data_IF_514585283938
#
_entry.id   IF_514585283938
#
_cell.length_a   1.000
_cell.length_b   1.000
_cell.length_c   1.000
_cell.angle_alpha   90.00
_cell.angle_beta   90.00
_cell.angle_gamma   90.00
#
_symmetry.space_group_name_H-M   'P 1'
#
loop_
_entity.id
_entity.type
_entity.pdbx_description
1 polymer ?
#
# COMPACT_ATOMS: atom_id res chain seq x y z
N UNK A 1 15.81 13.86 12.72
CA UNK A 1 14.55 13.61 12.13
C UNK A 1 14.17 12.80 11.27
N UNK A 2 14.89 13.48 9.81
CA UNK A 2 14.78 13.12 8.35
C UNK A 2 15.38 11.67 8.15
N UNK A 3 16.78 11.29 9.12
CA UNK A 3 17.63 10.34 8.69
C UNK A 3 16.73 8.91 9.30
N UNK A 4 16.35 9.40 10.75
CA UNK A 4 15.63 8.11 11.57
C UNK A 4 14.11 8.17 10.45
N UNK A 5 13.64 8.71 10.06
CA UNK A 5 12.44 8.28 8.81
C UNK A 5 12.60 7.63 8.15
N UNK A 6 13.60 8.12 7.46
CA UNK A 6 13.91 7.07 6.14
C UNK A 6 14.30 5.69 6.62
N UNK A 7 15.77 5.90 7.71
CA UNK A 7 15.69 4.03 8.38
C UNK A 7 15.29 3.64 8.39
N UNK A 8 13.65 4.29 9.00
CA UNK A 8 12.42 3.73 9.33
C UNK A 8 11.52 3.05 8.47
N UNK A 9 11.40 3.78 7.03
CA UNK A 9 10.59 3.34 5.90
C UNK A 9 11.54 2.16 5.10
N UNK A 10 12.95 2.13 5.35
CA UNK A 10 13.48 1.30 4.39
C UNK A 10 13.16 0.21 5.41
N UNK A 11 12.74 0.35 6.77
CA UNK A 11 12.72 -1.12 7.84
C UNK A 11 11.84 -1.25 7.23
N UNK A 12 10.58 -0.67 7.35
CA UNK A 12 9.50 -1.50 6.95
C UNK A 12 9.14 -1.75 5.28
N UNK A 13 9.69 -1.09 4.85
CA UNK A 13 10.16 -1.78 2.78
C UNK A 13 10.53 -3.27 3.15
N UNK A 14 11.44 -3.48 3.71
CA UNK A 14 12.04 -4.89 3.54
C UNK A 14 10.99 -5.85 4.28
N UNK A 15 10.49 -5.48 5.68
CA UNK A 15 9.74 -6.24 5.74
C UNK A 15 8.81 -6.48 4.64
N UNK A 16 8.37 -5.26 4.01
CA UNK A 16 7.04 -6.09 3.59
C UNK A 16 7.66 -7.16 2.02
N UNK A 17 8.99 -6.60 1.30
CA UNK A 17 9.63 -7.32 0.74
C UNK A 17 9.52 -9.07 1.06
N UNK A 18 9.98 -8.75 2.42
CA UNK A 18 9.73 -10.32 3.31
C UNK A 18 8.13 -11.36 3.13
N UNK A 19 7.25 -9.72 2.87
CA UNK A 19 6.01 -10.92 2.72
C UNK A 19 5.84 -11.14 1.39
N UNK A 20 6.04 -10.44 0.94
CA UNK A 20 6.16 -10.37 -1.03
C UNK A 20 6.45 -11.54 -0.88
N UNK A 21 7.91 -11.99 -0.55
CA UNK A 21 8.44 -13.22 -0.90
C UNK A 21 8.29 -14.48 -0.49
N UNK A 22 7.63 -14.52 0.91
CA UNK A 22 6.62 -15.55 1.38
C UNK A 22 5.64 -15.69 0.68
N UNK A 23 4.94 -15.25 0.44
CA UNK A 23 3.97 -15.45 -0.52
C UNK A 23 4.20 -16.37 -1.93
N UNK A 24 5.08 -15.42 -2.46
CA UNK A 24 6.12 -15.94 -3.87
C UNK A 24 6.08 -17.50 -3.70
N UNK A 25 6.49 -18.02 -2.52
CA UNK A 25 6.75 -19.72 -2.34
C UNK A 25 5.78 -20.40 -2.50
N UNK A 26 4.45 -20.03 -2.58
CA UNK A 26 2.95 -20.48 -2.28
C UNK A 26 2.35 -20.00 -3.80
N UNK A 27 2.66 -19.73 -4.40
CA UNK A 27 2.13 -18.47 -5.95
C UNK A 27 3.43 -17.87 -6.73
N UNK A 28 3.61 -17.98 -7.44
CA UNK A 28 4.99 -17.66 -8.42
C UNK A 28 4.64 -16.50 -9.52
N UNK A 29 5.36 -15.53 -9.48
CA UNK A 29 4.70 -14.16 -10.41
C UNK A 29 5.70 -13.92 -11.77
N UNK A 30 5.28 -13.49 -12.95
CA UNK A 30 5.76 -13.51 -13.92
C UNK A 30 6.59 -11.92 -14.55
N UNK A 31 7.89 -11.62 -14.79
CA UNK A 31 8.51 -10.50 -14.75
C UNK A 31 8.08 -9.26 -16.21
N UNK A 32 7.99 -8.35 -15.98
CA UNK A 32 7.70 -7.64 -16.93
C UNK A 32 8.85 -6.18 -17.26
N UNK A 33 8.86 -5.73 -18.44
CA UNK A 33 9.78 -4.83 -19.28
C UNK A 33 10.19 -3.44 -18.33
N UNK A 34 11.70 -3.12 -19.11
CA UNK A 34 12.24 -1.86 -18.64
C UNK A 34 12.00 -0.35 -18.73
N UNK A 35 12.28 0.32 -18.41
CA UNK A 35 11.79 2.06 -18.38
C UNK A 35 13.50 2.40 -17.73
N UNK A 36 13.80 3.78 -18.01
CA UNK A 36 14.88 4.13 -17.39
C UNK A 36 14.91 4.41 -15.76
N UNK A 37 15.84 4.41 -15.12
CA UNK A 37 16.09 4.56 -13.83
C UNK A 37 15.35 5.97 -12.90
N UNK A 38 15.79 6.75 -13.53
CA UNK A 38 15.02 8.14 -13.22
C UNK A 38 13.81 8.25 -13.57
N UNK A 39 13.04 7.76 -14.60
CA UNK A 39 11.66 7.68 -14.93
C UNK A 39 10.72 6.63 -13.82
N UNK A 40 11.56 5.74 -13.39
CA UNK A 40 11.01 4.67 -12.11
C UNK A 40 11.03 5.56 -11.11
N UNK A 41 11.93 5.87 -10.79
CA UNK A 41 11.89 6.33 -9.44
C UNK A 41 11.06 7.61 -9.19
N UNK A 42 11.42 8.27 -10.00
CA UNK A 42 9.76 9.52 -10.05
C UNK A 42 8.46 9.05 -9.83
N UNK A 43 7.95 7.73 -10.92
CA UNK A 43 7.10 6.68 -10.91
C UNK A 43 6.55 6.34 -9.64
N UNK A 44 7.43 5.54 -8.70
CA UNK A 44 7.05 5.20 -7.70
C UNK A 44 7.02 5.77 -6.70
N UNK A 45 8.01 7.12 -6.26
CA UNK A 45 7.74 8.09 -5.20
C UNK A 45 6.73 8.77 -4.94
N UNK A 46 5.77 8.87 -6.70
CA UNK A 46 4.93 9.34 -7.21
C UNK A 46 3.33 8.75 -7.07
N UNK A 47 3.47 7.55 -7.44
CA UNK A 47 2.32 6.72 -6.71
C UNK A 47 2.23 6.13 -5.36
N UNK A 48 3.49 5.80 -4.47
CA UNK A 48 3.16 5.20 -3.35
C UNK A 48 2.53 7.08 -2.66
N UNK A 49 3.10 7.83 -3.00
CA UNK A 49 3.07 9.28 -1.81
C UNK A 49 1.08 9.38 -2.96
N UNK A 50 0.58 9.33 -4.12
CA UNK A 50 -0.64 9.68 -4.55
C UNK A 50 -2.02 8.68 -4.00
N UNK A 51 -1.26 7.42 -4.06
CA UNK A 51 -2.08 6.34 -3.17
C UNK A 51 -2.09 6.00 -1.81
N UNK A 52 -1.11 6.96 -0.96
CA UNK A 52 -1.19 7.25 0.27
C UNK A 52 -1.84 7.95 0.98
N UNK A 53 -2.06 8.94 -0.16
CA UNK A 53 -3.03 10.27 0.26
C UNK A 53 -4.61 9.78 -0.32
N UNK A 54 -5.15 9.29 -1.07
CA UNK A 54 -6.22 8.51 -1.49
C UNK A 54 -6.95 7.80 -0.48
N UNK A 55 -5.86 6.39 -0.42
CA UNK A 55 -6.22 6.00 0.36
C UNK A 55 -5.98 5.90 2.18
N UNK A 56 -5.07 6.53 2.63
CA UNK A 56 -5.04 6.36 4.25
C UNK A 56 -5.30 7.92 4.47
N UNK A 57 -5.07 8.73 3.27
CA UNK A 57 -5.87 10.59 4.24
C UNK A 57 -7.22 10.67 4.03
N UNK A 58 -7.27 10.44 3.00
CA UNK A 58 -9.32 10.39 2.43
C UNK A 58 -10.00 9.24 2.91
N UNK A 59 -10.12 7.95 2.28
CA UNK A 59 -10.69 7.06 1.99
C UNK A 59 -10.79 6.52 3.53
N UNK A 60 -10.11 5.89 4.08
CA UNK A 60 -9.90 5.34 5.26
C UNK A 60 -10.52 6.40 6.45
N UNK A 61 -10.29 7.31 6.51
CA UNK A 61 -10.91 8.39 7.74
C UNK A 61 -12.19 8.55 7.54
N UNK A 62 -12.99 8.72 5.95
CA UNK A 62 -14.16 8.83 5.46
C UNK A 62 -14.85 7.46 5.91
N UNK A 63 -14.33 6.39 5.86
CA UNK A 63 -14.95 5.10 5.68
C UNK A 63 -15.58 4.93 7.64
N UNK A 64 -14.18 5.11 8.32
CA UNK A 64 -14.25 5.48 9.79
C UNK A 64 -15.19 6.15 10.22
N UNK A 65 -15.53 7.60 9.39
CA UNK A 65 -16.47 8.61 9.90
C UNK A 65 -18.18 8.00 9.54
N UNK A 66 -18.06 7.37 8.42
CA UNK A 66 -19.62 7.15 7.70
C UNK A 66 -19.87 6.02 8.99
N UNK A 67 -19.11 4.73 9.09
CA UNK A 67 -19.41 3.55 9.57
C UNK A 67 -19.72 4.15 11.47
N UNK A 68 -19.10 4.71 11.85
CA UNK A 68 -19.79 5.70 12.96
C UNK A 68 -20.76 6.73 13.25
N UNK A 69 -21.24 6.90 12.04
CA UNK A 69 -22.26 7.55 12.10
C UNK A 69 -23.57 6.55 11.70
N UNK A 70 -23.37 5.36 11.48
CA UNK A 70 -24.16 4.24 11.03
C UNK A 70 -23.62 3.80 12.82
N UNK A 71 -23.66 4.24 13.50
CA UNK A 71 -23.64 3.39 14.88
C UNK A 71 -22.62 2.34 15.25
N UNK A 72 -21.88 2.23 14.64
CA UNK A 72 -20.59 1.47 14.99
C UNK A 72 -19.87 2.35 15.66
N UNK A 73 -19.00 1.14 16.91
CA UNK A 73 -18.10 1.78 17.91
C UNK A 73 -16.89 1.83 17.07
N UNK A 74 -16.00 3.05 18.02
CA UNK A 74 -14.83 3.81 17.05
C UNK A 74 -13.89 2.28 16.94
N UNK A 75 -13.49 1.74 17.99
CA UNK A 75 -12.90 0.10 17.37
C UNK A 75 -13.29 -0.61 16.10
N UNK A 76 -14.69 -0.92 16.15
CA UNK A 76 -15.17 -1.60 14.94
C UNK A 76 -15.24 -0.41 13.98
N UNK A 77 -15.31 0.44 13.69
CA UNK A 77 -15.45 1.62 12.51
C UNK A 77 -13.85 1.75 11.77
N UNK A 78 -12.78 1.35 13.11
CA UNK A 78 -11.36 1.56 12.62
C UNK A 78 -11.13 0.56 12.36
N UNK A 79 -11.35 -0.93 12.71
CA UNK A 79 -11.23 -2.02 12.19
C UNK A 79 -11.73 -2.15 10.44
N UNK A 80 -13.22 -2.02 10.44
CA UNK A 80 -13.97 -2.02 9.12
C UNK A 80 -13.49 -1.13 7.92
N UNK A 81 -12.71 0.14 8.45
CA UNK A 81 -11.86 0.80 7.23
C UNK A 81 -10.94 0.87 7.17
N UNK A 82 -9.87 0.36 7.50
CA UNK A 82 -9.00 -0.18 7.72
C UNK A 82 -8.94 -1.62 6.65
N UNK A 83 -10.24 -2.33 6.89
CA UNK A 83 -10.42 -3.61 5.66
C UNK A 83 -11.33 -2.89 4.84
N UNK A 84 -11.98 -2.34 4.70
CA UNK A 84 -12.56 -1.73 3.58
C UNK A 84 -11.87 -0.75 2.43
N UNK A 85 -10.63 0.43 3.18
CA UNK A 85 -9.84 0.50 2.41
C UNK A 85 -8.64 -0.05 1.64
N UNK A 86 -8.61 -1.05 2.26
CA UNK A 86 -7.48 -2.27 1.85
C UNK A 86 -7.66 -2.82 0.78
N UNK A 87 -9.62 -3.63 0.61
CA UNK A 87 -9.93 -3.82 -0.14
C UNK A 87 -10.24 -2.97 -1.71
N UNK A 88 -10.31 -1.65 -1.48
CA UNK A 88 -10.97 -0.75 -2.52
C UNK A 88 -9.14 -0.47 -2.80
N UNK A 89 -8.28 -0.36 -2.04
CA UNK A 89 -6.64 -0.08 -2.52
C UNK A 89 -6.84 -1.39 -3.60
N UNK A 90 -6.71 -2.23 -3.18
CA UNK A 90 -6.54 -3.57 -4.37
C UNK A 90 -7.62 -3.59 -5.36
N UNK A 91 -8.63 -3.65 -5.25
CA UNK A 91 -9.69 -3.72 -6.49
C UNK A 91 -9.18 -2.34 -7.15
N UNK A 92 -8.72 -1.28 -7.12
CA UNK A 92 -8.74 0.34 -8.09
C UNK A 92 -7.56 -0.56 -8.78
N UNK A 93 -6.70 -1.14 -8.67
CA UNK A 93 -5.37 -1.70 -9.88
C UNK A 93 -5.84 -2.45 -10.83
N UNK A 94 -7.24 -2.77 -10.84
CA UNK A 94 -7.69 -3.37 -11.63
C UNK A 94 -9.02 -3.04 -12.53
N UNK A 95 -8.99 -1.59 -11.83
CA UNK A 95 -10.56 -0.55 -12.39
C UNK A 95 -9.78 0.17 -13.52
N UNK A 96 -10.38 0.93 -14.48
CA UNK A 96 -10.10 1.53 -15.40
C UNK A 96 -9.37 1.46 -16.85
N UNK A 97 -8.95 2.26 -17.50
CA UNK A 97 -8.35 2.07 -18.98
C UNK A 97 -6.80 1.47 -18.61
N UNK A 98 -6.33 1.87 -17.30
CA UNK A 98 -4.27 1.68 -17.76
C UNK A 98 -4.75 0.28 -15.84
N UNK A 99 -6.14 -0.58 -15.73
CA UNK A 99 -5.82 -1.54 -14.99
C UNK A 99 -5.36 -2.68 -15.27
N UNK A 100 -4.68 -3.44 -14.21
CA UNK A 100 -4.04 -4.45 -14.69
C UNK A 100 -5.33 -5.67 -15.10
N UNK A 101 -4.56 -6.59 -15.86
CA UNK A 101 -5.57 -7.95 -16.01
C UNK A 101 -5.84 -8.91 -14.30
N UNK A 102 -7.07 -8.86 -14.12
CA UNK A 102 -6.96 -9.86 -12.66
C UNK A 102 -6.00 -10.99 -12.26
N UNK A 103 -5.27 -10.96 -11.08
CA UNK A 103 -4.73 -11.77 -10.73
C UNK A 103 -4.60 -12.48 -9.48
N UNK A 104 -5.26 -13.29 -8.79
CA UNK A 104 -5.61 -14.02 -7.50
C UNK A 104 -4.38 -13.40 -6.49
N UNK A 105 -3.42 -13.93 -7.02
CA UNK A 105 -2.19 -13.13 -6.54
C UNK A 105 -1.87 -12.23 -6.30
N UNK A 106 -1.83 -11.40 -7.36
CA UNK A 106 -1.54 -10.02 -7.60
C UNK A 106 -2.73 -9.31 -6.45
N UNK A 107 -3.98 -9.93 -6.47
CA UNK A 107 -4.49 -9.12 -5.75
C UNK A 107 -5.01 -9.24 -3.99
N UNK A 108 -4.54 -10.45 -3.93
CA UNK A 108 -3.87 -11.06 -2.16
C UNK A 108 -3.17 -10.42 -1.83
N UNK A 109 -1.95 -10.05 -2.38
CA UNK A 109 -0.45 -9.06 -2.39
C UNK A 109 -1.40 -7.54 -2.28
N UNK A 110 -1.39 -7.16 -2.90
CA UNK A 110 -2.50 -5.67 -3.02
C UNK A 110 -3.22 -5.41 -1.99
N UNK A 111 -4.17 -6.43 -1.53
CA UNK A 111 -5.26 -6.39 -0.27
C UNK A 111 -4.06 -6.36 1.33
N UNK A 112 -3.03 -7.50 1.17
CA UNK A 112 -2.37 -7.43 2.51
C UNK A 112 -1.47 -6.14 2.26
N UNK A 113 -0.60 -6.01 1.42
CA UNK A 113 -0.02 -4.56 1.56
C UNK A 113 -0.42 -3.41 1.83
N UNK A 114 -2.01 -2.98 1.15
CA UNK A 114 -3.15 -1.86 2.05
C UNK A 114 -3.46 -2.17 3.07
N UNK A 115 -3.95 -3.38 3.66
CA UNK A 115 -3.77 -3.75 5.54
C UNK A 115 -2.22 -3.16 5.70
N UNK A 116 -1.25 -3.23 5.45
CA UNK A 116 0.18 -3.32 5.79
C UNK A 116 0.27 -1.58 6.21
N UNK A 117 0.32 -1.14 5.04
CA UNK A 117 -0.05 1.07 4.69
C UNK A 117 -0.87 1.15 6.07
N UNK A 118 -2.08 0.91 5.87
CA UNK A 118 -3.23 1.17 6.43
C UNK A 118 -2.87 1.05 8.25
N UNK A 119 -2.33 -0.06 8.23
CA UNK A 119 -1.71 0.04 10.04
C UNK A 119 -0.56 0.45 10.08
N UNK A 120 0.47 0.84 9.55
CA UNK A 120 1.18 1.45 9.36
C UNK A 120 1.05 2.69 9.37
N UNK A 121 0.37 3.48 8.69
CA UNK A 121 -0.46 4.90 8.73
C UNK A 121 -0.88 5.02 10.61
N UNK A 122 -1.82 4.54 10.75
CA UNK A 122 -2.37 4.75 12.28
C UNK A 122 -2.01 4.78 13.65
N UNK A 123 -0.25 3.54 13.37
CA UNK A 123 0.77 3.67 14.32
C UNK A 123 1.78 5.21 14.33
N UNK A 124 2.18 4.89 13.00
CA UNK A 124 3.73 5.66 12.79
C UNK A 124 3.30 6.96 11.45
N UNK A 125 1.76 6.96 11.19
CA UNK A 125 1.71 7.99 10.25
C UNK A 125 1.50 7.82 8.58
N UNK A 126 1.47 9.75 8.25
CA UNK A 126 1.66 9.23 6.50
C UNK A 126 3.02 9.26 5.89
N UNK A 127 3.89 9.86 6.52
CA UNK A 127 4.81 10.24 5.91
C UNK A 127 5.87 8.88 6.24
N UNK A 128 5.97 8.23 7.57
CA UNK A 128 6.43 6.60 7.54
C UNK A 128 5.20 5.77 6.44
N UNK A 129 3.86 5.66 6.63
CA UNK A 129 3.21 4.92 5.59
C UNK A 129 3.86 5.30 3.98
N UNK A 130 4.12 6.60 3.46
CA UNK A 130 3.90 7.13 1.80
C UNK A 130 5.47 6.72 1.55
N UNK A 131 6.30 6.91 2.76
CA UNK A 131 7.93 6.47 2.66
C UNK A 131 7.85 4.88 2.57
N UNK A 132 7.62 4.41 3.38
CA UNK A 132 7.62 2.71 3.13
C UNK A 132 7.28 2.06 2.27
N UNK A 133 6.11 2.65 1.69
CA UNK A 133 5.16 2.37 0.01
C UNK A 133 6.08 2.47 -0.69
N UNK A 134 7.11 3.86 -1.36
CA UNK A 134 7.71 4.66 -2.35
C UNK A 134 9.04 3.68 -2.05
N UNK A 135 9.13 3.08 -0.90
CA UNK A 135 10.37 2.41 -1.31
C UNK A 135 10.41 1.13 -1.01
N UNK A 136 9.34 0.67 -1.08
CA UNK A 136 8.96 -0.80 -1.33
C UNK A 136 9.02 -1.05 -2.73
N UNK A 137 8.15 -0.18 -3.67
CA UNK A 137 8.15 0.10 -5.31
C UNK A 137 9.28 -0.08 -5.83
N UNK A 138 10.21 1.21 -5.03
CA UNK A 138 11.64 1.05 -5.66
C UNK A 138 12.35 -0.25 -5.71
N UNK A 139 12.69 -1.39 -4.07
CA UNK A 139 13.08 -2.34 -3.96
C UNK A 139 12.60 -3.48 -5.17
N UNK A 140 11.18 -3.12 -5.40
CA UNK A 140 10.46 -3.88 -6.27
C UNK A 140 10.85 -4.14 -7.68
N UNK A 141 10.66 -2.74 -7.93
CA UNK A 141 10.75 -2.49 -9.46
C UNK A 141 12.05 -1.90 -10.12
N UNK A 142 12.90 -1.71 -9.09
CA UNK A 142 14.53 -1.65 -9.38
C UNK A 142 15.62 -3.09 -9.51
N UNK A 143 15.11 -4.37 -9.42
CA UNK A 143 16.10 -5.29 -8.96
C UNK A 143 15.06 -6.32 -10.02
#
# INVERSE_FOLDING_TARGET
>A
VLMGMLVECGFWAVILVGIARLQDRFWPLAAGAAEGFLSRFVAFCGAGLYEEVLFRLLLMPALAWGLARLGATPAAAAVWAVFGSSLLFSIAHYVGPLGDAFDPYSFTFRFLAGGFFAVLFAIRGFGIAAGSHAAYDMLVGLV
#
